data_IF_734138520322
#
_entry.id   IF_734138520322
#
_cell.length_a   1.000
_cell.length_b   1.000
_cell.length_c   1.000
_cell.angle_alpha   90.00
_cell.angle_beta   90.00
_cell.angle_gamma   90.00
#
_symmetry.space_group_name_H-M   'P 1'
#
loop_
_entity.id
_entity.type
_entity.pdbx_description
1 polymer ?
2 non-polymer ?
3 non-polymer ?
#
# COMPACT_ATOMS: atom_id res chain seq x y z
N UNK A 2 -8.23 -0.45 26.02
CA UNK A 2 -8.13 -1.56 26.96
C UNK A 2 -6.74 -2.22 26.89
N UNK A 3 -5.84 -1.77 27.78
CA UNK A 3 -4.45 -2.25 27.91
C UNK A 3 -4.32 -3.73 28.35
N UNK A 4 -3.36 -4.42 27.70
CA UNK A 4 -2.96 -5.81 27.90
C UNK A 4 -1.54 -6.02 27.29
N UNK A 5 -0.89 -7.16 27.58
CA UNK A 5 0.47 -7.45 27.11
C UNK A 5 0.47 -7.92 25.65
N UNK A 6 1.49 -7.55 24.82
CA UNK A 6 1.53 -8.01 23.41
C UNK A 6 1.41 -9.52 23.21
N UNK A 7 2.03 -10.30 24.12
CA UNK A 7 1.99 -11.78 24.14
C UNK A 7 0.54 -12.28 24.23
N UNK A 8 -0.29 -11.57 25.04
CA UNK A 8 -1.71 -11.86 25.27
C UNK A 8 -2.55 -11.59 24.02
N UNK A 9 -2.32 -10.43 23.37
CA UNK A 9 -2.99 -9.98 22.14
C UNK A 9 -2.81 -11.00 21.02
N UNK A 10 -1.59 -11.57 20.89
CA UNK A 10 -1.28 -12.61 19.92
C UNK A 10 -2.08 -13.89 20.21
N UNK A 11 -2.25 -14.24 21.52
CA UNK A 11 -3.01 -15.42 21.92
C UNK A 11 -4.50 -15.27 21.59
N UNK A 12 -5.10 -14.11 21.90
CA UNK A 12 -6.51 -13.85 21.58
C UNK A 12 -6.74 -13.81 20.08
N UNK A 13 -5.71 -13.40 19.32
CA UNK A 13 -5.73 -13.37 17.85
C UNK A 13 -5.58 -14.80 17.30
N UNK A 14 -4.83 -15.65 18.04
CA UNK A 14 -4.59 -17.07 17.74
C UNK A 14 -5.94 -17.79 17.81
N UNK A 15 -6.72 -17.48 18.87
CA UNK A 15 -8.04 -18.04 19.13
C UNK A 15 -9.10 -17.50 18.16
N UNK A 16 -9.16 -16.14 17.98
CA UNK A 16 -10.11 -15.45 17.10
C UNK A 16 -10.16 -16.00 15.68
N UNK A 17 -9.07 -16.68 15.26
CA UNK A 17 -8.89 -17.29 13.95
C UNK A 17 -10.07 -18.09 13.41
N UNK A 18 -10.45 -17.87 12.13
CA UNK A 18 -11.62 -18.58 11.57
C UNK A 18 -11.39 -20.03 11.19
N UNK A 19 -12.45 -20.89 11.26
CA UNK A 19 -12.28 -22.28 10.85
C UNK A 19 -12.10 -22.38 9.34
N UNK A 20 -11.39 -23.44 8.92
CA UNK A 20 -11.10 -23.79 7.54
C UNK A 20 -12.37 -24.15 6.79
N UNK A 21 -12.65 -23.42 5.70
CA UNK A 21 -13.80 -23.68 4.83
C UNK A 21 -13.40 -24.88 3.96
N UNK A 22 -14.25 -25.91 3.92
CA UNK A 22 -13.93 -27.11 3.15
C UNK A 22 -14.89 -27.33 1.98
N UNK A 23 -14.98 -26.31 1.08
CA UNK A 23 -15.84 -26.24 -0.11
C UNK A 23 -17.29 -26.71 0.08
N UNK A 30 -12.07 -28.97 -15.56
CA UNK A 30 -12.53 -27.63 -15.20
C UNK A 30 -13.21 -26.91 -16.35
N UNK A 31 -14.28 -26.14 -16.05
CA UNK A 31 -15.06 -25.37 -17.03
C UNK A 31 -15.07 -23.85 -16.71
N UNK A 32 -15.65 -23.04 -17.65
CA UNK A 32 -15.74 -21.57 -17.58
C UNK A 32 -16.46 -21.00 -16.34
N UNK A 33 -17.79 -21.19 -16.23
CA UNK A 33 -18.63 -20.66 -15.14
C UNK A 33 -18.60 -21.46 -13.83
N UNK A 34 -18.19 -22.75 -13.87
CA UNK A 34 -18.13 -23.63 -12.71
C UNK A 34 -17.13 -23.17 -11.65
N UNK A 35 -15.96 -22.66 -12.08
CA UNK A 35 -14.94 -22.16 -11.17
C UNK A 35 -15.30 -20.79 -10.60
N UNK A 36 -16.10 -20.00 -11.35
CA UNK A 36 -16.59 -18.66 -10.94
C UNK A 36 -17.48 -18.79 -9.71
N UNK A 37 -18.45 -19.73 -9.76
CA UNK A 37 -19.39 -20.00 -8.66
C UNK A 37 -18.75 -20.77 -7.49
N UNK A 38 -17.64 -21.52 -7.74
CA UNK A 38 -16.90 -22.27 -6.72
C UNK A 38 -16.10 -21.28 -5.87
N UNK A 39 -15.47 -20.29 -6.54
CA UNK A 39 -14.68 -19.22 -5.93
C UNK A 39 -15.59 -18.25 -5.19
N UNK A 40 -16.74 -17.88 -5.78
CA UNK A 40 -17.70 -16.97 -5.13
C UNK A 40 -18.40 -17.65 -3.97
N UNK A 41 -18.58 -19.00 -4.04
CA UNK A 41 -19.17 -19.85 -2.99
C UNK A 41 -18.24 -19.82 -1.77
N UNK A 42 -16.92 -20.01 -2.02
CA UNK A 42 -15.88 -20.02 -1.01
C UNK A 42 -15.72 -18.65 -0.38
N UNK A 43 -15.70 -17.57 -1.20
CA UNK A 43 -15.57 -16.17 -0.76
C UNK A 43 -16.70 -15.79 0.19
N UNK A 44 -17.96 -16.21 -0.11
CA UNK A 44 -19.15 -15.95 0.71
C UNK A 44 -19.04 -16.66 2.06
N UNK A 45 -18.75 -17.97 2.04
CA UNK A 45 -18.60 -18.82 3.24
C UNK A 45 -17.50 -18.28 4.14
N UNK A 46 -16.42 -17.72 3.53
CA UNK A 46 -15.26 -17.20 4.24
C UNK A 46 -15.53 -15.82 4.81
N UNK A 47 -16.32 -15.01 4.09
CA UNK A 47 -16.71 -13.66 4.50
C UNK A 47 -17.48 -13.67 5.80
N UNK A 48 -18.41 -14.64 5.94
CA UNK A 48 -19.22 -14.85 7.13
C UNK A 48 -18.29 -14.99 8.35
N UNK A 49 -17.25 -15.84 8.19
CA UNK A 49 -16.23 -16.11 9.20
C UNK A 49 -15.39 -14.87 9.51
N UNK A 50 -15.14 -14.02 8.49
CA UNK A 50 -14.34 -12.80 8.61
C UNK A 50 -14.98 -11.80 9.53
N UNK A 51 -16.28 -11.52 9.32
CA UNK A 51 -17.05 -10.58 10.14
C UNK A 51 -16.94 -11.03 11.61
N UNK A 52 -17.15 -12.37 11.87
CA UNK A 52 -17.04 -13.03 13.17
C UNK A 52 -15.64 -12.83 13.74
N UNK A 53 -14.59 -13.12 12.91
CA UNK A 53 -13.16 -12.95 13.22
C UNK A 53 -12.89 -11.50 13.61
N UNK A 54 -13.37 -10.55 12.77
CA UNK A 54 -13.21 -9.10 12.97
C UNK A 54 -13.80 -8.67 14.31
N UNK A 55 -15.06 -9.09 14.59
CA UNK A 55 -15.76 -8.82 15.85
C UNK A 55 -14.95 -9.34 17.06
N UNK A 56 -14.34 -10.55 16.90
CA UNK A 56 -13.49 -11.23 17.90
C UNK A 56 -12.13 -10.55 18.17
N UNK A 57 -11.78 -9.48 17.42
CA UNK A 57 -10.55 -8.71 17.62
C UNK A 57 -10.81 -7.74 18.78
N UNK A 58 -9.90 -7.68 19.77
CA UNK A 58 -10.13 -6.81 20.94
C UNK A 58 -10.20 -5.32 20.60
N UNK A 59 -11.33 -4.70 20.91
CA UNK A 59 -11.58 -3.28 20.69
C UNK A 59 -12.38 -2.95 19.47
N UNK A 60 -12.53 -3.92 18.54
CA UNK A 60 -13.23 -3.74 17.27
C UNK A 60 -14.69 -3.33 17.41
N UNK A 61 -15.41 -4.04 18.28
CA UNK A 61 -16.84 -3.81 18.53
C UNK A 61 -17.11 -2.52 19.32
N UNK A 62 -16.06 -1.98 19.97
CA UNK A 62 -16.13 -0.74 20.72
C UNK A 62 -16.04 0.43 19.75
N UNK A 63 -15.54 0.17 18.51
CA UNK A 63 -15.43 1.17 17.44
C UNK A 63 -16.82 1.55 16.95
N UNK A 64 -16.89 2.69 16.24
CA UNK A 64 -18.11 3.18 15.61
C UNK A 64 -18.63 2.16 14.60
N UNK A 65 -19.97 2.14 14.44
CA UNK A 65 -20.73 1.34 13.50
C UNK A 65 -20.28 1.65 12.07
N UNK A 66 -20.02 2.96 11.80
CA UNK A 66 -19.53 3.48 10.53
C UNK A 66 -18.18 2.87 10.28
N UNK A 67 -17.25 3.10 11.22
CA UNK A 67 -15.87 2.63 11.16
C UNK A 67 -15.83 1.11 10.96
N UNK A 68 -16.52 0.32 11.78
CA UNK A 68 -16.55 -1.15 11.64
C UNK A 68 -16.87 -1.62 10.21
N UNK A 69 -17.85 -0.96 9.57
CA UNK A 69 -18.32 -1.29 8.23
C UNK A 69 -17.34 -0.81 7.19
N UNK A 70 -16.94 0.49 7.25
CA UNK A 70 -15.96 1.11 6.33
C UNK A 70 -14.65 0.27 6.28
N UNK A 71 -14.17 -0.18 7.46
CA UNK A 71 -12.97 -1.01 7.56
C UNK A 71 -13.18 -2.33 6.86
N UNK A 72 -14.19 -3.12 7.27
CA UNK A 72 -14.52 -4.41 6.65
C UNK A 72 -14.76 -4.32 5.17
N UNK A 73 -15.45 -3.25 4.73
CA UNK A 73 -15.77 -2.98 3.33
C UNK A 73 -14.49 -2.86 2.52
N UNK A 74 -13.56 -2.02 2.98
CA UNK A 74 -12.33 -1.70 2.29
C UNK A 74 -11.21 -2.73 2.37
N UNK A 75 -11.45 -3.94 2.87
CA UNK A 75 -10.35 -4.93 2.98
C UNK A 75 -10.74 -6.40 2.99
N UNK A 76 -12.04 -6.72 2.88
CA UNK A 76 -12.45 -8.11 2.88
C UNK A 76 -11.67 -8.92 1.83
N UNK A 77 -11.54 -8.35 0.62
CA UNK A 77 -10.84 -8.87 -0.54
C UNK A 77 -9.37 -9.15 -0.20
N UNK A 78 -8.67 -8.17 0.44
CA UNK A 78 -7.27 -8.25 0.86
C UNK A 78 -7.04 -9.26 1.98
N UNK A 79 -7.88 -9.23 3.03
CA UNK A 79 -7.85 -10.16 4.16
C UNK A 79 -8.07 -11.59 3.63
N UNK A 80 -8.96 -11.75 2.62
CA UNK A 80 -9.22 -13.05 1.98
C UNK A 80 -7.99 -13.52 1.23
N UNK A 81 -7.33 -12.60 0.52
CA UNK A 81 -6.15 -12.91 -0.26
C UNK A 81 -4.96 -13.22 0.61
N UNK A 82 -4.81 -12.51 1.74
CA UNK A 82 -3.74 -12.72 2.72
C UNK A 82 -3.87 -14.13 3.33
N UNK A 83 -5.11 -14.57 3.52
CA UNK A 83 -5.45 -15.89 4.03
C UNK A 83 -5.00 -16.95 3.04
N UNK A 84 -5.27 -16.72 1.74
CA UNK A 84 -4.89 -17.60 0.65
C UNK A 84 -3.36 -17.67 0.53
N UNK A 85 -2.69 -16.53 0.77
CA UNK A 85 -1.23 -16.42 0.74
C UNK A 85 -0.59 -17.33 1.81
N UNK A 86 -1.19 -17.38 3.01
CA UNK A 86 -0.70 -18.21 4.12
C UNK A 86 -1.00 -19.69 3.87
N UNK A 87 -2.13 -19.99 3.23
CA UNK A 87 -2.55 -21.35 2.91
C UNK A 87 -1.62 -21.97 1.85
N UNK A 88 -1.11 -21.14 0.91
CA UNK A 88 -0.24 -21.52 -0.21
C UNK A 88 1.28 -21.36 0.06
N UNK A 89 1.66 -20.85 1.26
CA UNK A 89 3.06 -20.58 1.61
C UNK A 89 4.05 -21.75 1.42
N UNK A 90 3.63 -22.98 1.77
CA UNK A 90 4.49 -24.16 1.65
C UNK A 90 3.96 -25.14 0.59
N UNK A 91 3.64 -24.59 -0.62
CA UNK A 91 3.13 -25.28 -1.80
C UNK A 91 3.45 -24.43 -3.07
N UNK A 92 4.73 -24.40 -3.54
CA UNK A 92 5.05 -23.58 -4.72
C UNK A 92 4.32 -23.95 -6.01
N UNK A 93 3.89 -22.93 -6.75
CA UNK A 93 3.15 -23.06 -8.00
C UNK A 93 1.67 -23.37 -7.84
N UNK A 94 1.19 -23.47 -6.58
CA UNK A 94 -0.18 -23.80 -6.17
C UNK A 94 -0.80 -22.73 -5.26
N UNK A 95 -2.12 -22.52 -5.41
CA UNK A 95 -2.94 -21.63 -4.59
C UNK A 95 -3.98 -22.45 -3.84
N UNK A 96 -3.74 -22.71 -2.54
CA UNK A 96 -4.65 -23.47 -1.69
C UNK A 96 -5.85 -22.58 -1.32
N UNK A 97 -6.92 -22.61 -2.16
CA UNK A 97 -8.11 -21.80 -1.90
C UNK A 97 -8.89 -22.41 -0.73
N UNK A 98 -9.01 -23.74 -0.77
CA UNK A 98 -9.64 -24.58 0.24
C UNK A 98 -8.79 -25.87 0.24
N UNK A 99 -8.66 -26.63 1.36
CA UNK A 99 -7.80 -27.82 1.35
C UNK A 99 -8.17 -28.84 0.28
N UNK A 100 -9.49 -28.92 -0.05
CA UNK A 100 -10.04 -29.79 -1.08
C UNK A 100 -9.72 -29.21 -2.47
N UNK A 101 -10.27 -28.00 -2.76
CA UNK A 101 -10.07 -27.33 -4.04
C UNK A 101 -8.82 -26.44 -4.11
N UNK A 102 -7.74 -27.04 -4.65
CA UNK A 102 -6.41 -26.47 -4.88
C UNK A 102 -6.24 -26.22 -6.40
N UNK A 103 -5.77 -25.01 -6.77
CA UNK A 103 -5.56 -24.60 -8.17
C UNK A 103 -4.10 -24.19 -8.44
N UNK A 104 -3.73 -24.07 -9.74
CA UNK A 104 -2.38 -23.66 -10.18
C UNK A 104 -2.44 -22.68 -11.39
N UNK A 105 -1.25 -22.21 -11.87
CA UNK A 105 -1.13 -21.28 -13.00
C UNK A 105 -1.80 -21.85 -14.26
N UNK A 106 -1.47 -23.12 -14.59
CA UNK A 106 -1.99 -23.85 -15.75
C UNK A 106 -3.48 -24.27 -15.59
N UNK A 107 -4.06 -24.04 -14.40
CA UNK A 107 -5.45 -24.32 -14.06
C UNK A 107 -6.29 -23.03 -14.18
N UNK A 108 -5.65 -21.88 -13.95
CA UNK A 108 -6.28 -20.57 -14.02
C UNK A 108 -6.53 -20.03 -15.42
N UNK A 109 -5.99 -20.73 -16.44
CA UNK A 109 -6.12 -20.38 -17.86
C UNK A 109 -7.56 -20.50 -18.38
N UNK A 110 -8.48 -21.09 -17.58
CA UNK A 110 -9.90 -21.31 -17.88
C UNK A 110 -10.63 -20.03 -18.26
N UNK A 111 -10.43 -18.94 -17.47
CA UNK A 111 -11.08 -17.64 -17.71
C UNK A 111 -10.04 -16.62 -18.17
N UNK A 112 -10.42 -15.80 -19.17
CA UNK A 112 -9.60 -14.73 -19.73
C UNK A 112 -9.63 -13.54 -18.77
N UNK A 113 -8.45 -13.02 -18.45
CA UNK A 113 -8.30 -11.89 -17.53
C UNK A 113 -7.96 -12.30 -16.11
N UNK A 114 -8.35 -13.53 -15.71
CA UNK A 114 -8.08 -14.07 -14.37
C UNK A 114 -6.64 -14.60 -14.17
N UNK A 115 -5.89 -14.76 -15.27
CA UNK A 115 -4.50 -15.23 -15.27
C UNK A 115 -3.58 -14.30 -14.46
N UNK A 116 -3.56 -12.99 -14.78
CA UNK A 116 -2.75 -11.94 -14.15
C UNK A 116 -2.83 -11.90 -12.61
N UNK A 117 -4.05 -12.05 -12.04
CA UNK A 117 -4.29 -12.05 -10.59
C UNK A 117 -3.61 -13.25 -9.92
N UNK A 118 -3.74 -14.46 -10.51
CA UNK A 118 -3.12 -15.69 -9.99
C UNK A 118 -1.62 -15.58 -9.96
N UNK A 119 -1.05 -14.90 -10.98
CA UNK A 119 0.37 -14.63 -11.13
C UNK A 119 0.83 -13.72 -9.99
N UNK A 120 0.08 -12.61 -9.74
CA UNK A 120 0.33 -11.64 -8.67
C UNK A 120 0.31 -12.33 -7.32
N UNK A 121 -0.72 -13.16 -7.06
CA UNK A 121 -0.86 -13.88 -5.80
C UNK A 121 0.29 -14.84 -5.55
N UNK A 122 0.66 -15.65 -6.56
CA UNK A 122 1.77 -16.61 -6.48
C UNK A 122 3.10 -15.90 -6.26
N UNK A 123 3.35 -14.80 -6.99
CA UNK A 123 4.57 -14.00 -6.87
C UNK A 123 4.72 -13.46 -5.45
N UNK A 124 3.60 -13.00 -4.84
CA UNK A 124 3.57 -12.45 -3.49
C UNK A 124 3.76 -13.55 -2.46
N UNK A 125 3.13 -14.73 -2.67
CA UNK A 125 3.26 -15.91 -1.79
C UNK A 125 4.73 -16.30 -1.71
N UNK A 126 5.41 -16.29 -2.88
CA UNK A 126 6.82 -16.58 -3.07
C UNK A 126 7.62 -15.62 -2.21
N UNK A 127 7.37 -14.31 -2.37
CA UNK A 127 8.04 -13.28 -1.58
C UNK A 127 7.83 -13.49 -0.06
N UNK A 128 6.66 -14.04 0.35
CA UNK A 128 6.38 -14.35 1.76
C UNK A 128 7.14 -15.58 2.24
N UNK A 129 7.28 -16.60 1.35
CA UNK A 129 8.00 -17.86 1.56
C UNK A 129 9.48 -17.56 1.78
N UNK A 130 10.07 -16.70 0.91
CA UNK A 130 11.47 -16.24 0.97
C UNK A 130 11.70 -15.50 2.29
N UNK A 131 10.67 -14.76 2.74
CA UNK A 131 10.70 -13.99 3.98
C UNK A 131 10.72 -14.87 5.22
N UNK A 132 10.30 -16.16 5.10
CA UNK A 132 10.24 -17.15 6.20
C UNK A 132 9.22 -16.64 7.24
N UNK A 133 8.00 -16.28 6.77
CA UNK A 133 6.89 -15.71 7.55
C UNK A 133 6.31 -16.69 8.57
N UNK A 134 6.35 -16.31 9.88
CA UNK A 134 5.83 -17.14 10.97
C UNK A 134 4.31 -16.94 11.11
N UNK A 135 3.62 -17.91 11.74
CA UNK A 135 2.17 -17.90 11.98
C UNK A 135 1.78 -16.68 12.78
N UNK A 136 2.46 -16.45 13.90
CA UNK A 136 2.24 -15.32 14.82
C UNK A 136 2.50 -13.96 14.13
N UNK A 137 3.52 -13.89 13.24
CA UNK A 137 3.88 -12.72 12.43
C UNK A 137 2.71 -12.40 11.50
N UNK A 138 2.17 -13.45 10.81
CA UNK A 138 1.06 -13.41 9.86
C UNK A 138 -0.22 -12.86 10.47
N UNK A 139 -0.62 -13.35 11.66
CA UNK A 139 -1.83 -12.94 12.38
C UNK A 139 -1.87 -11.43 12.60
N UNK A 140 -0.75 -10.86 13.09
CA UNK A 140 -0.65 -9.43 13.33
C UNK A 140 -0.85 -8.68 12.03
N UNK A 141 -0.18 -9.15 10.95
CA UNK A 141 -0.25 -8.60 9.62
C UNK A 141 -1.70 -8.54 9.11
N UNK A 142 -2.46 -9.66 9.10
CA UNK A 142 -3.88 -9.71 8.72
C UNK A 142 -4.75 -8.69 9.49
N UNK A 143 -4.56 -8.61 10.82
CA UNK A 143 -5.31 -7.69 11.68
C UNK A 143 -5.02 -6.25 11.31
N UNK A 144 -3.74 -5.93 11.01
CA UNK A 144 -3.28 -4.60 10.59
C UNK A 144 -3.87 -4.21 9.23
N UNK A 145 -3.91 -5.18 8.29
CA UNK A 145 -4.49 -5.05 6.94
C UNK A 145 -5.92 -4.50 7.08
N UNK A 146 -6.68 -5.08 8.03
CA UNK A 146 -8.05 -4.72 8.38
C UNK A 146 -8.14 -3.37 9.05
N UNK A 147 -7.30 -3.10 10.05
CA UNK A 147 -7.33 -1.85 10.83
C UNK A 147 -6.71 -0.63 10.15
N UNK A 148 -5.94 -0.84 9.08
CA UNK A 148 -5.29 0.28 8.41
C UNK A 148 -5.85 0.58 7.00
N UNK A 149 -6.75 -0.26 6.48
CA UNK A 149 -7.36 -0.09 5.15
C UNK A 149 -8.32 1.15 4.96
N UNK A 150 -8.42 2.04 5.98
CA UNK A 150 -9.23 3.27 6.05
C UNK A 150 -9.18 4.10 4.75
N UNK A 162 -14.76 5.22 16.86
CA UNK A 162 -13.98 6.46 16.97
C UNK A 162 -12.60 6.30 16.33
N UNK A 163 -12.05 7.40 15.80
CA UNK A 163 -10.76 7.41 15.09
C UNK A 163 -9.55 7.15 15.99
N UNK A 164 -9.54 7.75 17.19
CA UNK A 164 -8.46 7.62 18.19
C UNK A 164 -8.40 6.21 18.75
N UNK A 165 -9.58 5.57 18.91
CA UNK A 165 -9.69 4.19 19.40
C UNK A 165 -9.06 3.22 18.39
N UNK A 166 -9.20 3.55 17.07
CA UNK A 166 -8.65 2.77 15.94
C UNK A 166 -7.12 2.87 15.90
N UNK A 167 -6.59 4.10 16.09
CA UNK A 167 -5.15 4.40 16.15
C UNK A 167 -4.49 3.61 17.27
N UNK A 168 -5.22 3.47 18.40
CA UNK A 168 -4.82 2.73 19.58
C UNK A 168 -4.80 1.23 19.28
N UNK A 169 -5.89 0.70 18.70
CA UNK A 169 -6.05 -0.71 18.31
C UNK A 169 -4.97 -1.11 17.29
N UNK A 170 -4.64 -0.20 16.34
CA UNK A 170 -3.60 -0.45 15.34
C UNK A 170 -2.24 -0.50 16.03
N UNK A 171 -1.88 0.56 16.81
CA UNK A 171 -0.64 0.62 17.59
C UNK A 171 -0.47 -0.60 18.51
N UNK A 172 -1.59 -1.21 18.94
CA UNK A 172 -1.58 -2.41 19.76
C UNK A 172 -1.11 -3.62 18.93
N UNK A 173 -1.67 -3.79 17.70
CA UNK A 173 -1.31 -4.92 16.82
C UNK A 173 0.10 -4.70 16.23
N UNK A 174 0.51 -3.43 16.13
CA UNK A 174 1.84 -3.01 15.68
C UNK A 174 2.86 -3.45 16.74
N UNK A 175 2.56 -3.17 18.05
CA UNK A 175 3.34 -3.58 19.23
C UNK A 175 3.41 -5.10 19.31
N UNK A 176 2.29 -5.78 18.99
CA UNK A 176 2.15 -7.24 18.98
C UNK A 176 2.99 -7.85 17.88
N UNK A 177 3.16 -7.13 16.75
CA UNK A 177 4.01 -7.56 15.63
C UNK A 177 5.49 -7.33 15.97
N UNK A 178 5.83 -6.15 16.54
CA UNK A 178 7.20 -5.77 16.99
C UNK A 178 7.72 -6.78 18.05
N UNK A 179 6.80 -7.32 18.87
CA UNK A 179 7.08 -8.34 19.87
C UNK A 179 7.41 -9.69 19.23
N UNK A 180 6.58 -10.17 18.27
CA UNK A 180 6.78 -11.44 17.56
C UNK A 180 8.14 -11.42 16.83
N UNK A 181 8.50 -10.25 16.24
CA UNK A 181 9.75 -9.99 15.52
C UNK A 181 10.97 -10.01 16.47
N UNK A 182 10.75 -9.61 17.76
CA UNK A 182 11.76 -9.64 18.82
C UNK A 182 11.97 -11.06 19.35
N UNK A 183 10.87 -11.81 19.52
CA UNK A 183 10.86 -13.20 20.02
C UNK A 183 11.61 -14.21 19.12
N UNK A 184 11.88 -13.87 17.84
CA UNK A 184 12.63 -14.73 16.91
C UNK A 184 14.15 -14.73 17.21
N UNK A 185 14.60 -13.73 17.99
CA UNK A 185 15.99 -13.58 18.44
C UNK A 185 16.96 -13.11 17.38
N UNK A 186 16.93 -11.79 17.08
CA UNK A 186 17.78 -11.14 16.08
C UNK A 186 18.12 -9.69 16.46
N UNK A 187 19.20 -9.15 15.86
CA UNK A 187 19.71 -7.79 16.09
C UNK A 187 18.68 -6.71 15.82
N UNK A 188 18.85 -5.54 16.47
CA UNK A 188 17.95 -4.38 16.33
C UNK A 188 17.82 -3.87 14.89
N UNK A 189 18.86 -4.10 14.04
CA UNK A 189 18.86 -3.72 12.63
C UNK A 189 18.09 -4.77 11.82
N UNK A 190 18.37 -6.07 12.05
CA UNK A 190 17.70 -7.19 11.37
C UNK A 190 16.23 -7.34 11.76
N UNK A 191 15.86 -6.81 12.95
CA UNK A 191 14.50 -6.78 13.46
C UNK A 191 13.69 -5.75 12.68
N UNK A 192 14.14 -4.46 12.72
CA UNK A 192 13.54 -3.31 12.04
C UNK A 192 13.47 -3.55 10.54
N UNK A 193 14.52 -4.14 9.95
CA UNK A 193 14.59 -4.48 8.52
C UNK A 193 13.48 -5.48 8.16
N UNK A 194 13.31 -6.54 8.97
CA UNK A 194 12.28 -7.56 8.77
C UNK A 194 10.88 -7.00 8.93
N UNK A 195 10.68 -6.07 9.88
CA UNK A 195 9.38 -5.42 10.13
C UNK A 195 8.95 -4.75 8.82
N UNK A 196 9.76 -3.77 8.33
CA UNK A 196 9.59 -3.03 7.09
C UNK A 196 9.44 -3.94 5.87
N UNK A 197 10.10 -5.12 5.88
CA UNK A 197 10.01 -6.09 4.77
C UNK A 197 8.57 -6.56 4.57
N UNK A 198 7.92 -7.08 5.63
CA UNK A 198 6.54 -7.58 5.57
C UNK A 198 5.56 -6.44 5.35
N UNK A 199 5.82 -5.28 5.96
CA UNK A 199 4.97 -4.09 5.81
C UNK A 199 4.94 -3.59 4.36
N UNK A 200 6.10 -3.63 3.67
CA UNK A 200 6.19 -3.21 2.26
C UNK A 200 5.66 -4.29 1.35
N UNK A 201 5.65 -5.55 1.81
CA UNK A 201 5.10 -6.67 1.07
C UNK A 201 3.56 -6.62 1.07
N UNK A 202 2.97 -5.85 1.99
CA UNK A 202 1.53 -5.69 2.12
C UNK A 202 0.98 -4.79 1.06
N UNK A 203 1.82 -3.88 0.51
CA UNK A 203 1.48 -2.99 -0.60
C UNK A 203 1.10 -3.86 -1.79
N UNK A 204 1.91 -4.92 -2.00
CA UNK A 204 1.77 -5.91 -3.06
C UNK A 204 0.53 -6.77 -2.87
N UNK A 205 0.09 -6.97 -1.62
CA UNK A 205 -1.15 -7.69 -1.33
C UNK A 205 -2.34 -6.78 -1.73
N UNK A 206 -2.31 -5.52 -1.26
CA UNK A 206 -3.31 -4.52 -1.58
C UNK A 206 -3.40 -4.36 -3.10
N UNK A 207 -2.24 -4.32 -3.80
CA UNK A 207 -2.20 -4.18 -5.26
C UNK A 207 -3.00 -5.29 -5.94
N UNK A 208 -2.75 -6.54 -5.55
CA UNK A 208 -3.43 -7.71 -6.09
C UNK A 208 -4.92 -7.66 -5.76
N UNK A 209 -5.27 -7.21 -4.52
CA UNK A 209 -6.64 -7.03 -4.03
C UNK A 209 -7.44 -6.05 -4.93
N UNK A 210 -6.80 -4.93 -5.35
CA UNK A 210 -7.40 -3.92 -6.21
C UNK A 210 -7.68 -4.43 -7.60
N UNK A 211 -6.74 -5.21 -8.17
CA UNK A 211 -6.93 -5.80 -9.49
C UNK A 211 -8.04 -6.84 -9.46
N UNK A 212 -8.17 -7.54 -8.32
CA UNK A 212 -9.23 -8.50 -8.05
C UNK A 212 -10.59 -7.83 -7.93
N UNK A 213 -10.64 -6.67 -7.26
CA UNK A 213 -11.88 -5.89 -7.10
C UNK A 213 -12.34 -5.35 -8.45
N UNK A 214 -11.38 -4.89 -9.30
CA UNK A 214 -11.66 -4.35 -10.63
C UNK A 214 -12.22 -5.44 -11.52
N UNK A 215 -11.77 -6.69 -11.33
CA UNK A 215 -12.24 -7.87 -12.06
C UNK A 215 -13.57 -8.36 -11.48
N UNK A 216 -13.69 -8.46 -10.13
CA UNK A 216 -14.90 -8.90 -9.42
C UNK A 216 -16.09 -8.01 -9.75
N UNK A 217 -15.93 -6.68 -9.70
CA UNK A 217 -16.98 -5.71 -10.02
C UNK A 217 -17.32 -5.76 -11.50
N UNK A 218 -16.34 -6.10 -12.35
CA UNK A 218 -16.52 -6.25 -13.79
C UNK A 218 -17.31 -7.53 -14.10
N UNK A 219 -17.06 -8.64 -13.35
CA UNK A 219 -17.76 -9.93 -13.51
C UNK A 219 -19.23 -9.79 -13.09
N UNK A 220 -19.49 -8.96 -12.05
CA UNK A 220 -20.83 -8.59 -11.53
C UNK A 220 -21.58 -7.87 -12.68
N UNK A 221 -20.81 -7.10 -13.47
CA UNK A 221 -21.25 -6.34 -14.64
C UNK A 221 -20.84 -7.12 -15.92
N UNK A 222 -21.13 -8.43 -15.93
CA UNK A 222 -20.87 -9.40 -17.00
C UNK A 222 -21.75 -10.64 -16.74
N UNK A 223 -22.13 -10.83 -15.46
CA UNK A 223 -22.94 -11.92 -14.92
C UNK A 223 -22.36 -13.33 -15.08
N UNK A 224 -21.00 -13.43 -15.12
CA UNK A 224 -20.27 -14.71 -15.20
C UNK A 224 -20.22 -15.27 -13.76
N UNK A 225 -20.20 -14.37 -12.75
CA UNK A 225 -20.24 -14.71 -11.32
C UNK A 225 -21.68 -14.53 -10.81
N UNK A 226 -22.18 -15.43 -9.93
CA UNK A 226 -23.57 -15.29 -9.45
C UNK A 226 -23.73 -14.19 -8.40
N UNK A 227 -24.98 -13.74 -8.22
CA UNK A 227 -25.39 -12.76 -7.22
C UNK A 227 -25.12 -13.37 -5.83
N UNK A 228 -25.60 -14.63 -5.62
CA UNK A 228 -25.48 -15.42 -4.39
C UNK A 228 -25.88 -14.71 -3.09
N UNK A 229 -24.91 -14.38 -2.19
CA UNK A 229 -25.16 -13.72 -0.91
C UNK A 229 -23.95 -12.91 -0.42
N UNK A 230 -24.05 -12.29 0.79
CA UNK A 230 -23.08 -11.47 1.54
C UNK A 230 -22.04 -10.65 0.76
N UNK A 231 -21.19 -11.30 -0.06
CA UNK A 231 -20.18 -10.60 -0.85
C UNK A 231 -20.84 -9.71 -1.93
N UNK A 232 -22.15 -9.93 -2.19
CA UNK A 232 -22.94 -9.10 -3.09
C UNK A 232 -23.21 -7.79 -2.33
N UNK A 233 -23.52 -7.90 -1.02
CA UNK A 233 -23.75 -6.80 -0.10
C UNK A 233 -22.47 -5.97 0.06
N UNK A 234 -21.30 -6.66 0.11
CA UNK A 234 -19.96 -6.06 0.23
C UNK A 234 -19.58 -5.28 -1.03
N UNK A 235 -19.79 -5.90 -2.20
CA UNK A 235 -19.45 -5.38 -3.54
C UNK A 235 -20.06 -4.03 -3.87
N UNK A 236 -21.30 -3.80 -3.45
CA UNK A 236 -22.02 -2.57 -3.72
C UNK A 236 -21.35 -1.35 -3.04
N UNK A 237 -21.19 -1.39 -1.71
CA UNK A 237 -20.53 -0.31 -0.96
C UNK A 237 -19.08 -0.68 -0.66
N UNK B 1 26.60 -3.62 -6.13
CA UNK B 1 27.40 -2.53 -6.67
C UNK B 1 27.94 -1.54 -5.60
N UNK B 2 27.12 -1.26 -4.56
CA UNK B 2 27.50 -0.33 -3.49
C UNK B 2 27.40 -0.92 -2.07
N UNK B 3 28.31 -0.48 -1.19
CA UNK B 3 28.37 -0.84 0.23
C UNK B 3 28.57 0.49 1.00
N UNK B 4 27.87 1.53 0.49
CA UNK B 4 27.83 2.91 0.97
C UNK B 4 27.01 2.98 2.26
N UNK B 5 27.56 3.65 3.28
CA UNK B 5 26.96 3.78 4.61
C UNK B 5 25.60 4.50 4.58
N UNK B 6 24.65 4.15 5.49
CA UNK B 6 23.33 4.81 5.48
C UNK B 6 23.35 6.33 5.55
N UNK B 7 24.33 6.93 6.25
CA UNK B 7 24.44 8.40 6.34
C UNK B 7 24.71 9.03 4.97
N UNK B 8 25.59 8.36 4.19
CA UNK B 8 26.03 8.79 2.86
C UNK B 8 24.88 8.70 1.83
N UNK B 9 23.96 7.73 2.04
CA UNK B 9 22.77 7.51 1.21
C UNK B 9 21.77 8.63 1.46
N UNK B 10 21.50 8.92 2.75
CA UNK B 10 20.61 9.99 3.22
C UNK B 10 21.10 11.33 2.65
N UNK B 11 22.44 11.45 2.50
CA UNK B 11 23.06 12.64 1.92
C UNK B 11 22.83 12.68 0.41
N UNK B 12 23.02 11.55 -0.31
CA UNK B 12 22.81 11.52 -1.76
C UNK B 12 21.37 11.90 -2.07
N UNK B 13 20.39 11.40 -1.27
CA UNK B 13 18.95 11.70 -1.41
C UNK B 13 18.66 13.19 -1.26
N UNK B 14 19.38 13.86 -0.34
CA UNK B 14 19.26 15.29 -0.08
C UNK B 14 19.77 16.12 -1.27
N UNK B 15 20.90 15.70 -1.87
CA UNK B 15 21.51 16.38 -3.02
C UNK B 15 20.65 16.22 -4.26
N UNK B 16 20.04 15.03 -4.42
CA UNK B 16 19.20 14.60 -5.53
C UNK B 16 17.87 15.33 -5.66
N UNK B 17 17.39 15.91 -4.55
CA UNK B 17 16.12 16.66 -4.44
C UNK B 17 15.82 17.66 -5.56
N UNK B 18 14.57 17.64 -6.09
CA UNK B 18 14.23 18.53 -7.23
C UNK B 18 13.93 19.97 -6.83
N UNK B 19 14.16 20.95 -7.72
CA UNK B 19 13.82 22.35 -7.38
C UNK B 19 12.30 22.49 -7.31
N UNK B 20 11.78 23.24 -6.33
CA UNK B 20 10.32 23.37 -6.19
C UNK B 20 9.75 24.16 -7.40
N UNK B 21 8.48 23.91 -7.77
CA UNK B 21 7.90 24.59 -8.93
C UNK B 21 6.82 25.62 -8.68
N UNK B 22 6.96 26.75 -9.40
CA UNK B 22 6.04 27.87 -9.43
C UNK B 22 5.61 28.09 -10.90
N UNK B 23 4.33 27.83 -11.19
CA UNK B 23 3.72 27.92 -12.52
C UNK B 23 3.35 29.34 -12.97
N UNK B 30 -9.29 32.56 -10.91
CA UNK B 30 -9.41 31.20 -10.39
C UNK B 30 -10.59 30.45 -11.03
N UNK B 31 -10.31 29.32 -11.73
CA UNK B 31 -11.31 28.52 -12.46
C UNK B 31 -11.68 27.16 -11.85
N UNK B 32 -12.16 26.25 -12.72
CA UNK B 32 -12.52 24.86 -12.45
C UNK B 32 -11.86 23.92 -13.48
N UNK B 33 -11.59 24.41 -14.72
CA UNK B 33 -10.95 23.62 -15.79
C UNK B 33 -9.57 24.14 -16.12
N UNK B 34 -9.36 25.48 -16.08
CA UNK B 34 -8.04 26.09 -16.31
C UNK B 34 -7.24 25.96 -15.01
N UNK B 35 -7.95 25.71 -13.89
CA UNK B 35 -7.40 25.44 -12.57
C UNK B 35 -7.00 23.95 -12.59
N UNK B 36 -7.83 23.10 -13.24
CA UNK B 36 -7.55 21.68 -13.43
C UNK B 36 -6.45 21.55 -14.47
N UNK B 37 -6.41 22.48 -15.44
CA UNK B 37 -5.39 22.57 -16.48
C UNK B 37 -4.10 23.03 -15.81
N UNK B 38 -4.21 23.91 -14.78
CA UNK B 38 -3.06 24.37 -13.99
C UNK B 38 -2.48 23.19 -13.24
N UNK B 39 -3.35 22.32 -12.67
CA UNK B 39 -2.95 21.11 -11.96
C UNK B 39 -2.19 20.15 -12.89
N UNK B 40 -2.71 19.95 -14.13
CA UNK B 40 -2.06 19.09 -15.12
C UNK B 40 -0.80 19.73 -15.67
N UNK B 41 -0.75 21.08 -15.76
CA UNK B 41 0.43 21.81 -16.21
C UNK B 41 1.53 21.66 -15.15
N UNK B 42 1.17 21.84 -13.84
CA UNK B 42 2.09 21.68 -12.72
C UNK B 42 2.65 20.25 -12.64
N UNK B 43 1.77 19.25 -12.82
CA UNK B 43 2.12 17.83 -12.79
C UNK B 43 3.14 17.46 -13.84
N UNK B 44 2.89 17.88 -15.10
CA UNK B 44 3.76 17.63 -16.24
C UNK B 44 5.14 18.20 -16.03
N UNK B 45 5.26 19.44 -15.50
CA UNK B 45 6.59 20.02 -15.25
C UNK B 45 7.33 19.47 -14.05
N UNK B 46 6.58 19.10 -13.00
CA UNK B 46 7.15 18.47 -11.82
C UNK B 46 7.66 17.07 -12.18
N UNK B 47 6.98 16.41 -13.13
CA UNK B 47 7.32 15.08 -13.62
C UNK B 47 8.72 15.08 -14.23
N UNK B 48 9.04 16.13 -15.01
CA UNK B 48 10.34 16.31 -15.66
C UNK B 48 11.43 16.22 -14.57
N UNK B 49 11.24 16.95 -13.45
CA UNK B 49 12.13 16.99 -12.31
C UNK B 49 12.24 15.62 -11.62
N UNK B 50 11.13 14.86 -11.60
CA UNK B 50 11.04 13.55 -10.95
C UNK B 50 11.93 12.54 -11.62
N UNK B 51 11.86 12.46 -12.96
CA UNK B 51 12.69 11.56 -13.77
C UNK B 51 14.18 11.82 -13.43
N UNK B 52 14.58 13.13 -13.42
CA UNK B 52 15.91 13.63 -13.06
C UNK B 52 16.28 13.16 -11.66
N UNK B 53 15.38 13.41 -10.68
CA UNK B 53 15.49 13.02 -9.28
C UNK B 53 15.68 11.50 -9.17
N UNK B 54 14.81 10.74 -9.86
CA UNK B 54 14.83 9.29 -9.88
C UNK B 54 16.18 8.77 -10.38
N UNK B 55 16.66 9.31 -11.52
CA UNK B 55 17.96 8.95 -12.11
C UNK B 55 19.11 9.20 -11.11
N UNK B 56 19.02 10.33 -10.35
CA UNK B 56 19.96 10.76 -9.32
C UNK B 56 19.98 9.88 -8.04
N UNK B 57 19.07 8.87 -7.94
CA UNK B 57 19.04 7.93 -6.81
C UNK B 57 20.10 6.86 -7.07
N UNK B 58 20.94 6.54 -6.06
CA UNK B 58 22.02 5.56 -6.30
C UNK B 58 21.51 4.15 -6.61
N UNK B 59 21.90 3.66 -7.79
CA UNK B 59 21.56 2.31 -8.26
C UNK B 59 20.39 2.23 -9.22
N UNK B 60 19.62 3.34 -9.33
CA UNK B 60 18.43 3.42 -10.17
C UNK B 60 18.72 3.22 -11.65
N UNK B 61 19.78 3.87 -12.15
CA UNK B 61 20.20 3.81 -13.55
C UNK B 61 20.85 2.48 -13.93
N UNK B 62 21.27 1.70 -12.91
CA UNK B 62 21.82 0.36 -13.08
C UNK B 62 20.69 -0.64 -13.31
N UNK B 63 19.45 -0.26 -12.92
CA UNK B 63 18.26 -1.10 -13.13
C UNK B 63 17.92 -1.17 -14.61
N UNK B 64 17.08 -2.16 -15.00
CA UNK B 64 16.61 -2.32 -16.36
C UNK B 64 15.87 -1.03 -16.77
N UNK B 65 16.09 -0.53 -18.00
CA UNK B 65 15.42 0.70 -18.49
C UNK B 65 13.91 0.47 -18.51
N UNK B 66 13.47 -0.79 -18.81
CA UNK B 66 12.06 -1.16 -18.78
C UNK B 66 11.52 -0.98 -17.37
N UNK B 67 12.28 -1.49 -16.38
CA UNK B 67 11.98 -1.42 -14.95
C UNK B 67 11.92 0.02 -14.51
N UNK B 68 12.98 0.81 -14.79
CA UNK B 68 13.04 2.26 -14.51
C UNK B 68 11.74 2.99 -14.90
N UNK B 69 11.19 2.69 -16.09
CA UNK B 69 10.00 3.30 -16.62
C UNK B 69 8.76 2.74 -15.93
N UNK B 70 8.70 1.40 -15.77
CA UNK B 70 7.60 0.70 -15.08
C UNK B 70 7.42 1.26 -13.65
N UNK B 71 8.52 1.43 -12.90
CA UNK B 71 8.53 1.98 -11.55
C UNK B 71 7.99 3.39 -11.56
N UNK B 72 8.60 4.28 -12.35
CA UNK B 72 8.19 5.68 -12.48
C UNK B 72 6.75 5.78 -12.92
N UNK B 73 6.29 4.84 -13.77
CA UNK B 73 4.91 4.81 -14.28
C UNK B 73 3.92 4.58 -13.18
N UNK B 74 4.19 3.59 -12.33
CA UNK B 74 3.31 3.19 -11.24
C UNK B 74 3.36 4.03 -9.97
N UNK B 75 4.03 5.19 -9.96
CA UNK B 75 4.13 5.98 -8.72
C UNK B 75 4.36 7.48 -8.89
N UNK B 76 4.45 7.99 -10.14
CA UNK B 76 4.65 9.41 -10.34
C UNK B 76 3.59 10.22 -9.56
N UNK B 77 2.34 9.77 -9.65
CA UNK B 77 1.16 10.33 -9.02
C UNK B 77 1.35 10.38 -7.50
N UNK B 78 1.79 9.24 -6.87
CA UNK B 78 2.04 9.08 -5.42
C UNK B 78 3.21 9.93 -4.93
N UNK B 79 4.36 9.88 -5.67
CA UNK B 79 5.57 10.65 -5.38
C UNK B 79 5.22 12.14 -5.45
N UNK B 80 4.32 12.54 -6.40
CA UNK B 80 3.87 13.93 -6.55
C UNK B 80 3.05 14.33 -5.36
N UNK B 81 2.17 13.43 -4.90
CA UNK B 81 1.28 13.66 -3.77
C UNK B 81 2.03 13.73 -2.47
N UNK B 82 3.06 12.87 -2.31
CA UNK B 82 3.93 12.83 -1.13
C UNK B 82 4.70 14.16 -0.99
N UNK B 83 5.06 14.72 -2.14
CA UNK B 83 5.74 16.00 -2.26
C UNK B 83 4.83 17.10 -1.77
N UNK B 84 3.55 17.07 -2.19
CA UNK B 84 2.52 18.04 -1.81
C UNK B 84 2.27 17.99 -0.32
N UNK B 85 2.28 16.80 0.27
CA UNK B 85 2.05 16.68 1.70
C UNK B 85 3.21 17.19 2.53
N UNK B 86 4.44 17.11 2.02
CA UNK B 86 5.58 17.69 2.74
C UNK B 86 5.54 19.20 2.60
N UNK B 87 5.11 19.65 1.43
CA UNK B 87 4.96 21.04 1.02
C UNK B 87 3.77 21.69 1.74
N UNK B 88 2.91 20.87 2.41
CA UNK B 88 1.72 21.33 3.14
C UNK B 88 1.75 21.06 4.63
N UNK B 89 2.75 20.27 5.10
CA UNK B 89 2.91 19.82 6.49
C UNK B 89 2.71 20.91 7.57
N UNK B 90 3.19 22.12 7.31
CA UNK B 90 3.06 23.25 8.24
C UNK B 90 2.16 24.37 7.65
N UNK B 91 0.87 24.05 7.36
CA UNK B 91 -0.16 24.95 6.81
C UNK B 91 -1.53 24.24 6.95
N UNK B 92 -2.06 24.02 8.19
CA UNK B 92 -3.32 23.26 8.33
C UNK B 92 -4.49 23.80 7.53
N UNK B 93 -5.24 22.89 6.89
CA UNK B 93 -6.41 23.22 6.09
C UNK B 93 -6.15 23.69 4.67
N UNK B 94 -4.89 23.62 4.21
CA UNK B 94 -4.55 24.03 2.85
C UNK B 94 -3.58 23.07 2.15
N UNK B 95 -3.58 23.10 0.81
CA UNK B 95 -2.74 22.26 -0.06
C UNK B 95 -1.86 23.13 -0.95
N UNK B 96 -0.58 23.28 -0.56
CA UNK B 96 0.39 24.08 -1.32
C UNK B 96 0.84 23.25 -2.54
N UNK B 97 0.14 23.41 -3.67
CA UNK B 97 0.50 22.67 -4.89
C UNK B 97 1.76 23.29 -5.50
N UNK B 98 1.77 24.62 -5.52
CA UNK B 98 2.84 25.50 -5.97
C UNK B 98 2.74 26.74 -5.08
N UNK B 99 3.74 27.67 -5.01
CA UNK B 99 3.51 28.91 -4.23
C UNK B 99 2.40 29.74 -4.92
N UNK B 100 2.47 29.87 -6.27
CA UNK B 100 1.49 30.57 -7.09
C UNK B 100 0.17 29.79 -7.36
N UNK B 101 -0.04 28.64 -6.65
CA UNK B 101 -1.24 27.81 -6.78
C UNK B 101 -1.58 27.12 -5.45
N UNK B 102 -2.15 27.89 -4.51
CA UNK B 102 -2.54 27.32 -3.22
C UNK B 102 -4.05 27.09 -3.27
N UNK B 103 -4.43 25.84 -3.03
CA UNK B 103 -5.81 25.35 -3.02
C UNK B 103 -6.11 24.89 -1.61
N UNK B 104 -7.42 24.83 -1.26
CA UNK B 104 -7.91 24.38 0.05
C UNK B 104 -9.37 23.84 -0.03
N UNK B 105 -9.93 23.40 1.13
CA UNK B 105 -11.30 22.88 1.30
C UNK B 105 -12.36 23.68 0.51
N UNK B 106 -12.16 25.01 0.44
CA UNK B 106 -13.02 26.01 -0.18
C UNK B 106 -13.05 26.03 -1.72
N UNK B 107 -12.20 25.22 -2.41
CA UNK B 107 -12.17 25.23 -3.89
C UNK B 107 -11.88 23.91 -4.62
N UNK B 108 -12.50 22.81 -4.16
CA UNK B 108 -12.40 21.49 -4.77
C UNK B 108 -13.74 20.97 -5.27
N UNK B 109 -14.82 21.62 -4.78
CA UNK B 109 -16.26 21.38 -5.03
C UNK B 109 -16.65 21.63 -6.49
N UNK B 110 -15.87 22.50 -7.15
CA UNK B 110 -15.99 22.93 -8.55
C UNK B 110 -15.74 21.78 -9.53
N UNK B 111 -14.82 20.86 -9.20
CA UNK B 111 -14.53 19.72 -10.07
C UNK B 111 -15.13 18.43 -9.48
N UNK B 112 -15.71 17.60 -10.36
CA UNK B 112 -16.38 16.34 -10.08
C UNK B 112 -15.50 15.31 -9.36
N UNK B 113 -15.70 15.19 -8.05
CA UNK B 113 -14.99 14.26 -7.21
C UNK B 113 -13.53 14.56 -7.00
N UNK B 114 -13.15 15.85 -7.08
CA UNK B 114 -11.79 16.28 -6.82
C UNK B 114 -11.67 16.63 -5.33
N UNK B 115 -12.73 17.23 -4.76
CA UNK B 115 -12.85 17.59 -3.35
C UNK B 115 -12.62 16.39 -2.46
N UNK B 116 -13.12 15.21 -2.88
CA UNK B 116 -12.96 13.93 -2.18
C UNK B 116 -11.47 13.60 -1.95
N UNK B 117 -10.65 13.81 -3.01
CA UNK B 117 -9.19 13.61 -3.07
C UNK B 117 -8.50 14.64 -2.15
N UNK B 118 -8.97 15.91 -2.19
CA UNK B 118 -8.43 16.99 -1.36
C UNK B 118 -8.56 16.62 0.12
N UNK B 119 -9.74 16.09 0.50
CA UNK B 119 -10.06 15.65 1.85
C UNK B 119 -9.07 14.58 2.29
N UNK B 120 -8.86 13.57 1.44
CA UNK B 120 -7.90 12.47 1.66
C UNK B 120 -6.50 13.01 1.85
N UNK B 121 -6.11 13.95 0.96
CA UNK B 121 -4.79 14.56 0.97
C UNK B 121 -4.50 15.38 2.23
N UNK B 122 -5.50 16.15 2.70
CA UNK B 122 -5.40 16.96 3.92
C UNK B 122 -5.37 16.09 5.16
N UNK B 123 -6.22 15.06 5.20
CA UNK B 123 -6.30 14.10 6.29
C UNK B 123 -4.96 13.40 6.52
N UNK B 124 -4.30 13.02 5.43
CA UNK B 124 -3.00 12.33 5.44
C UNK B 124 -1.89 13.28 5.86
N UNK B 125 -1.93 14.55 5.37
CA UNK B 125 -0.96 15.60 5.72
C UNK B 125 -0.99 15.79 7.23
N UNK B 126 -2.22 15.84 7.79
CA UNK B 126 -2.51 15.99 9.22
C UNK B 126 -1.84 14.84 9.95
N UNK B 127 -2.09 13.61 9.49
CA UNK B 127 -1.50 12.41 10.04
C UNK B 127 0.03 12.39 9.99
N UNK B 128 0.62 13.14 9.04
CA UNK B 128 2.08 13.28 8.94
C UNK B 128 2.59 14.34 9.93
N UNK B 129 1.85 15.46 10.18
CA UNK B 129 2.28 16.49 11.13
C UNK B 129 2.19 16.04 12.59
N UNK B 130 1.23 15.14 12.88
CA UNK B 130 0.97 14.55 14.20
C UNK B 130 2.09 13.58 14.58
N UNK B 131 2.82 13.06 13.59
CA UNK B 131 3.95 12.16 13.79
C UNK B 131 5.25 12.97 13.76
N UNK B 132 5.16 14.30 13.54
CA UNK B 132 6.30 15.20 13.43
C UNK B 132 7.42 14.60 12.58
N UNK B 133 7.04 14.37 11.31
CA UNK B 133 7.86 13.80 10.23
C UNK B 133 9.04 14.72 9.90
N UNK B 134 10.28 14.18 10.00
CA UNK B 134 11.50 14.94 9.70
C UNK B 134 11.80 14.92 8.20
N UNK B 135 12.59 15.89 7.73
CA UNK B 135 12.98 16.02 6.32
C UNK B 135 13.70 14.77 5.83
N UNK B 136 14.69 14.30 6.58
CA UNK B 136 15.48 13.10 6.30
C UNK B 136 14.64 11.82 6.29
N UNK B 137 13.60 11.75 7.15
CA UNK B 137 12.65 10.62 7.25
C UNK B 137 11.78 10.59 6.00
N UNK B 138 11.36 11.79 5.56
CA UNK B 138 10.53 12.01 4.37
C UNK B 138 11.22 11.54 3.09
N UNK B 139 12.50 11.95 2.89
CA UNK B 139 13.31 11.59 1.71
C UNK B 139 13.40 10.09 1.51
N UNK B 140 13.68 9.32 2.58
CA UNK B 140 13.77 7.86 2.50
C UNK B 140 12.41 7.32 2.05
N UNK B 141 11.34 7.83 2.68
CA UNK B 141 9.95 7.46 2.40
C UNK B 141 9.62 7.67 0.93
N UNK B 142 9.86 8.91 0.39
CA UNK B 142 9.62 9.28 -1.00
C UNK B 142 10.30 8.28 -1.96
N UNK B 143 11.60 8.01 -1.73
CA UNK B 143 12.41 7.08 -2.51
C UNK B 143 11.84 5.64 -2.47
N UNK B 144 11.42 5.14 -1.28
CA UNK B 144 10.82 3.82 -1.08
C UNK B 144 9.50 3.67 -1.82
N UNK B 145 8.67 4.75 -1.83
CA UNK B 145 7.39 4.85 -2.53
C UNK B 145 7.61 4.47 -4.01
N UNK B 146 8.70 5.02 -4.59
CA UNK B 146 9.17 4.82 -5.95
C UNK B 146 9.68 3.40 -6.20
N UNK B 147 10.56 2.91 -5.30
CA UNK B 147 11.17 1.58 -5.44
C UNK B 147 10.29 0.40 -5.07
N UNK B 148 9.17 0.64 -4.37
CA UNK B 148 8.31 -0.46 -3.97
C UNK B 148 6.96 -0.54 -4.71
N UNK B 149 6.64 0.49 -5.53
CA UNK B 149 5.37 0.57 -6.28
C UNK B 149 5.13 -0.50 -7.39
N UNK B 150 6.05 -1.48 -7.51
CA UNK B 150 6.08 -2.59 -8.50
C UNK B 150 4.73 -3.23 -8.79
N UNK B 162 17.78 -8.13 -12.41
CA UNK B 162 17.32 -6.75 -12.24
C UNK B 162 16.36 -6.62 -11.04
N UNK B 163 15.41 -7.56 -10.88
CA UNK B 163 14.48 -7.57 -9.74
C UNK B 163 15.27 -7.64 -8.43
N UNK B 164 16.35 -8.41 -8.43
CA UNK B 164 17.26 -8.62 -7.32
C UNK B 164 18.00 -7.33 -6.94
N UNK B 165 18.38 -6.53 -7.96
CA UNK B 165 19.07 -5.24 -7.80
C UNK B 165 18.13 -4.21 -7.12
N UNK B 166 16.81 -4.31 -7.42
CA UNK B 166 15.75 -3.45 -6.88
C UNK B 166 15.53 -3.74 -5.39
N UNK B 167 15.49 -5.04 -5.02
CA UNK B 167 15.33 -5.54 -3.66
C UNK B 167 16.48 -5.01 -2.78
N UNK B 168 17.68 -4.94 -3.38
CA UNK B 168 18.90 -4.45 -2.77
C UNK B 168 18.79 -2.94 -2.53
N UNK B 169 18.42 -2.19 -3.60
CA UNK B 169 18.24 -0.74 -3.57
C UNK B 169 17.16 -0.33 -2.54
N UNK B 170 16.08 -1.12 -2.45
CA UNK B 170 15.00 -0.87 -1.48
C UNK B 170 15.53 -1.11 -0.07
N UNK B 171 16.14 -2.30 0.20
CA UNK B 171 16.77 -2.62 1.49
C UNK B 171 17.80 -1.58 1.93
N UNK B 172 18.42 -0.89 0.95
CA UNK B 172 19.37 0.18 1.21
C UNK B 172 18.65 1.41 1.76
N UNK B 173 17.53 1.83 1.13
CA UNK B 173 16.76 3.01 1.56
C UNK B 173 16.00 2.70 2.85
N UNK B 174 15.70 1.41 3.07
CA UNK B 174 15.05 0.89 4.27
C UNK B 174 16.03 1.04 5.44
N UNK B 175 17.31 0.63 5.24
CA UNK B 175 18.42 0.77 6.19
C UNK B 175 18.68 2.25 6.49
N UNK B 176 18.58 3.11 5.45
CA UNK B 176 18.78 4.56 5.51
C UNK B 176 17.66 5.20 6.32
N UNK B 177 16.43 4.62 6.27
CA UNK B 177 15.28 5.09 7.05
C UNK B 177 15.41 4.63 8.50
N UNK B 178 15.79 3.34 8.74
CA UNK B 178 16.01 2.75 10.07
C UNK B 178 17.11 3.53 10.83
N UNK B 179 18.10 4.06 10.10
CA UNK B 179 19.19 4.88 10.61
C UNK B 179 18.70 6.25 11.09
N UNK B 180 17.89 6.98 10.28
CA UNK B 180 17.34 8.28 10.67
C UNK B 180 16.37 8.17 11.87
N UNK B 181 15.70 6.99 11.97
CA UNK B 181 14.77 6.60 13.04
C UNK B 181 15.59 6.43 14.35
N UNK B 182 16.84 5.93 14.22
CA UNK B 182 17.77 5.68 15.32
C UNK B 182 18.42 6.97 15.80
N UNK B 183 18.82 7.84 14.84
CA UNK B 183 19.49 9.13 15.08
C UNK B 183 18.66 10.15 15.88
N UNK B 184 17.33 9.96 15.97
CA UNK B 184 16.44 10.84 16.75
C UNK B 184 16.57 10.61 18.27
N UNK B 185 17.14 9.46 18.65
CA UNK B 185 17.40 9.07 20.03
C UNK B 185 16.18 8.64 20.83
N UNK B 186 15.72 7.41 20.60
CA UNK B 186 14.53 6.81 21.25
C UNK B 186 14.69 5.30 21.44
N UNK B 187 13.89 4.71 22.36
CA UNK B 187 13.89 3.27 22.68
C UNK B 187 13.64 2.38 21.49
N UNK B 188 14.13 1.13 21.54
CA UNK B 188 13.98 0.14 20.47
C UNK B 188 12.51 -0.16 20.11
N UNK B 189 11.58 0.02 21.06
CA UNK B 189 10.14 -0.16 20.86
C UNK B 189 9.56 1.06 20.16
N UNK B 190 9.89 2.29 20.66
CA UNK B 190 9.44 3.57 20.08
C UNK B 190 10.02 3.84 18.67
N UNK B 191 11.19 3.23 18.37
CA UNK B 191 11.91 3.28 17.09
C UNK B 191 11.12 2.47 16.05
N UNK B 192 10.91 1.16 16.34
CA UNK B 192 10.18 0.19 15.50
C UNK B 192 8.72 0.62 15.31
N UNK B 193 8.08 1.14 16.37
CA UNK B 193 6.71 1.64 16.33
C UNK B 193 6.60 2.82 15.34
N UNK B 194 7.55 3.79 15.41
CA UNK B 194 7.59 4.94 14.52
C UNK B 194 7.85 4.54 13.07
N UNK B 195 8.69 3.52 12.84
CA UNK B 195 9.00 3.00 11.50
C UNK B 195 7.69 2.57 10.85
N UNK B 196 7.00 1.59 11.47
CA UNK B 196 5.70 1.04 11.07
C UNK B 196 4.62 2.12 10.93
N UNK B 197 4.70 3.20 11.74
CA UNK B 197 3.74 4.29 11.68
C UNK B 197 3.76 4.96 10.32
N UNK B 198 4.94 5.43 9.86
CA UNK B 198 5.09 6.11 8.55
C UNK B 198 4.87 5.14 7.40
N UNK B 199 5.30 3.88 7.55
CA UNK B 199 5.12 2.83 6.55
C UNK B 199 3.64 2.54 6.32
N UNK B 200 2.83 2.52 7.38
CA UNK B 200 1.39 2.26 7.27
C UNK B 200 0.67 3.51 6.82
N UNK B 201 1.27 4.69 7.03
CA UNK B 201 0.71 5.96 6.58
C UNK B 201 0.88 6.10 5.04
N UNK B 202 1.79 5.30 4.45
CA UNK B 202 2.05 5.30 3.02
C UNK B 202 0.97 4.61 2.26
N UNK B 203 0.24 3.67 2.92
CA UNK B 203 -0.91 2.96 2.34
C UNK B 203 -1.95 4.01 1.99
N UNK B 204 -2.14 4.98 2.90
CA UNK B 204 -3.07 6.10 2.79
C UNK B 204 -2.67 7.06 1.69
N UNK B 205 -1.35 7.16 1.40
CA UNK B 205 -0.87 8.01 0.30
C UNK B 205 -1.21 7.30 -1.02
N UNK B 206 -0.86 5.99 -1.11
CA UNK B 206 -1.17 5.16 -2.26
C UNK B 206 -2.68 5.16 -2.50
N UNK B 207 -3.51 5.07 -1.44
CA UNK B 207 -4.96 5.09 -1.57
C UNK B 207 -5.44 6.33 -2.29
N UNK B 208 -4.96 7.50 -1.85
CA UNK B 208 -5.32 8.78 -2.42
C UNK B 208 -4.83 8.87 -3.86
N UNK B 209 -3.64 8.27 -4.14
CA UNK B 209 -3.03 8.26 -5.47
C UNK B 209 -3.94 7.55 -6.43
N UNK B 210 -4.45 6.35 -6.04
CA UNK B 210 -5.34 5.51 -6.83
C UNK B 210 -6.60 6.23 -7.20
N UNK B 211 -7.17 6.96 -6.21
CA UNK B 211 -8.39 7.74 -6.38
C UNK B 211 -8.16 8.82 -7.44
N UNK B 212 -6.96 9.42 -7.38
CA UNK B 212 -6.49 10.44 -8.31
C UNK B 212 -6.27 9.90 -9.71
N UNK B 213 -5.69 8.68 -9.82
CA UNK B 213 -5.44 8.03 -11.11
C UNK B 213 -6.75 7.67 -11.75
N UNK B 214 -7.74 7.23 -10.95
CA UNK B 214 -9.09 6.90 -11.39
C UNK B 214 -9.75 8.14 -12.00
N UNK B 215 -9.53 9.33 -11.39
CA UNK B 215 -10.08 10.58 -11.92
C UNK B 215 -9.48 10.92 -13.29
N UNK B 216 -8.14 10.91 -13.33
CA UNK B 216 -7.30 11.23 -14.47
C UNK B 216 -7.61 10.34 -15.67
N UNK B 217 -7.91 9.06 -15.43
CA UNK B 217 -8.22 8.06 -16.47
C UNK B 217 -9.55 8.30 -17.15
N UNK B 218 -10.53 8.85 -16.41
CA UNK B 218 -11.86 9.22 -16.90
C UNK B 218 -11.88 10.63 -17.48
N UNK B 219 -10.71 11.29 -17.48
CA UNK B 219 -10.48 12.60 -18.08
C UNK B 219 -10.03 12.37 -19.54
N UNK B 220 -9.92 13.44 -20.35
CA UNK B 220 -9.50 13.32 -21.74
C UNK B 220 -8.02 12.99 -21.87
N UNK B 221 -7.66 12.13 -22.85
CA UNK B 221 -6.29 11.68 -23.17
C UNK B 221 -5.25 12.78 -23.26
N UNK B 222 -5.67 13.98 -23.71
CA UNK B 222 -4.84 15.18 -23.81
C UNK B 222 -3.91 15.25 -22.62
N UNK B 223 -4.45 14.91 -21.41
CA UNK B 223 -3.85 14.92 -20.07
C UNK B 223 -2.86 13.80 -19.78
N UNK B 224 -3.15 12.56 -20.17
CA UNK B 224 -2.16 11.52 -19.91
C UNK B 224 -1.01 11.47 -20.90
N UNK B 225 -1.22 11.96 -22.14
CA UNK B 225 -0.19 11.91 -23.18
C UNK B 225 1.17 12.51 -22.78
N UNK B 226 1.24 13.80 -22.38
CA UNK B 226 2.54 14.35 -21.93
C UNK B 226 3.30 13.54 -20.87
N UNK B 227 2.58 12.88 -19.92
CA UNK B 227 3.20 12.01 -18.91
C UNK B 227 4.01 10.90 -19.63
N UNK B 228 3.31 10.12 -20.49
CA UNK B 228 3.84 9.00 -21.25
C UNK B 228 4.97 9.38 -22.18
N UNK B 229 4.86 10.53 -22.87
CA UNK B 229 5.88 11.09 -23.75
C UNK B 229 7.16 11.38 -22.98
N UNK B 230 7.03 11.95 -21.75
CA UNK B 230 8.15 12.22 -20.82
C UNK B 230 8.78 10.87 -20.36
N UNK B 231 7.94 9.94 -19.90
CA UNK B 231 8.41 8.65 -19.50
C UNK B 231 9.18 7.96 -20.62
N UNK B 232 8.72 8.06 -21.89
CA UNK B 232 9.50 7.45 -22.98
C UNK B 232 10.62 8.32 -23.56
N UNK B 233 10.80 9.54 -22.99
CA UNK B 233 11.91 10.42 -23.33
C UNK B 233 13.16 9.87 -22.63
N UNK B 234 12.96 9.04 -21.57
CA UNK B 234 13.99 8.36 -20.74
C UNK B 234 15.06 7.58 -21.51
N UNK B 235 15.00 7.62 -22.85
CA UNK B 235 15.98 7.01 -23.75
C UNK B 235 17.12 8.05 -23.95
N UNK B 236 18.16 7.89 -23.10
CA UNK B 236 19.37 8.71 -22.92
C UNK B 236 20.41 8.66 -24.09
N UNK B 237 21.49 9.51 -24.09
CA UNK B 237 21.93 10.51 -23.09
C UNK B 237 20.96 11.70 -22.89
N UNK B 238 21.13 12.46 -21.77
CA UNK B 238 20.30 13.63 -21.44
C UNK B 238 21.12 14.90 -21.12
X LIG C 1 -9.04 -13.88 -3.82
X LIG C 1 -10.40 -14.01 -3.42
X LIG C 1 -10.83 -12.83 -2.73
X LIG C 1 -10.38 -15.22 -2.39
X LIG C 1 -9.19 -15.47 -1.67
X LIG C 1 -9.15 -16.52 -0.76
X LIG C 1 -10.28 -17.31 -0.57
X LIG C 1 -10.20 -18.32 0.31
X LIG C 1 -11.47 -17.09 -1.28
X LIG C 1 -11.51 -16.03 -2.20
X LIG C 1 -11.19 -14.25 -4.72
X LIG C 1 -12.39 -13.48 -5.12
X LIG C 1 -13.67 -14.25 -5.42
X LIG C 1 -13.52 -13.50 -4.11
X LIG C 1 -10.79 -15.23 -5.75
X LIG C 1 -9.87 -14.76 -6.91
X LIG C 1 -9.47 -15.96 -7.76
X LIG C 1 -8.61 -14.29 -6.40
X LIG C 1 -10.51 -13.71 -7.82
X LIG C 1 -10.03 -12.38 -7.91
X LIG C 1 -10.65 -11.45 -8.75
X LIG C 1 -11.75 -11.79 -9.53
X LIG C 1 -12.27 -13.10 -9.44
X LIG C 1 -11.65 -14.05 -8.60
X LIG D 1 -2.00 -0.24 -6.02
X LIG D 1 -1.23 -0.94 -4.98
X LIG D 1 -2.89 -1.17 -6.73
X LIG D 1 -2.78 0.76 -5.36
X LIG D 1 -1.09 0.41 -7.00
X LIG E 1 -2.50 15.00 -7.12
X LIG E 1 -1.86 15.41 -8.34
X LIG E 1 -1.20 14.25 -8.90
X LIG E 1 -0.66 16.43 -7.95
X LIG E 1 0.21 16.13 -6.87
X LIG E 1 1.24 17.02 -6.55
X LIG E 1 1.41 18.17 -7.32
X LIG E 1 2.40 19.01 -7.03
X LIG E 1 0.58 18.47 -8.38
X LIG E 1 -0.45 17.60 -8.70
X LIG E 1 -2.90 16.05 -9.32
X LIG E 1 -2.70 15.82 -10.80
X LIG E 1 -3.76 15.89 -11.92
X LIG E 1 -2.90 17.09 -11.62
X LIG E 1 -4.03 16.92 -8.80
X LIG E 1 -5.30 16.24 -8.21
X LIG E 1 -6.37 17.20 -7.69
X LIG E 1 -5.03 15.48 -7.03
X LIG E 1 -5.82 15.35 -9.30
X LIG E 1 -5.44 14.01 -9.35
X LIG E 1 -5.88 13.22 -10.38
X LIG E 1 -6.73 13.69 -11.39
X LIG E 1 -7.12 15.03 -11.35
X LIG E 1 -6.66 15.87 -10.32
X LIG F 1 -6.98 1.38 -2.55
X LIG F 1 -7.44 1.37 -1.15
X LIG F 1 -6.98 2.74 -3.10
X LIG F 1 -5.60 0.85 -2.62
X LIG F 1 -7.90 0.57 -3.33
#
# INVERSE_FOLDING_TARGET
LDALSPEQLVLTLLEAEPPHVLISRPSAPFTEASMMMSLTKLADKELVHMISWAKKIPGFVELSLFDQVRLLESCWMEVLMMGLMWRSIDHPGKLIFAPDLVLDRDEGKCVEGILEIFDMLLATTSRFRELKLQHKEYLCVKAMILLNSSMYPLVTATQDDSSRKLAHLLNAVTDALVWVIAKSGISSQQQSMRLANLLMLLSHVRHASNKGMEHLLNMKCKNVVPVYDLLLEMLNAHVL
LDALSPEQLVLTLLEAEPPHVLISRPSAPFTEASMMMSLTKLADKELVHMISWAKKIPGFVELSLFDQVRLLESCWMEVLMMGLMWRSIDHPGKLIFAPDLVLDRDEGKCVEGILEIFDMLLATTSRFRELKLQHKEYLCVKAMILLNSSMYPLVTATQDDSSRKLAHLLNAVTDALVWVIAKSGISSQQQSMRLANLLMLLSHVRHASNKGMEHLLNMKCKNVVPVYDLLLEMLNAHVL
SU4 O3 S O2 C7 C12 C11 C10 O4 C9 C8 N C4 C6 C5 C3 C2 C1 O1 C13 C18 C17 C16 C15 C14
SO4 S O1 O2 O3 O4
SU4 O3 S O2 C7 C12 C11 C10 O4 C9 C8 N C4 C6 C5 C3 C2 C1 O1 C13 C18 C17 C16 C15 C14
SO4 S O1 O2 O3 O4
#
